data_IF_991352364013
#
_entry.id   IF_991352364013
#
_cell.length_a   1.000
_cell.length_b   1.000
_cell.length_c   1.000
_cell.angle_alpha   90.00
_cell.angle_beta   90.00
_cell.angle_gamma   90.00
#
_symmetry.space_group_name_H-M   'P 1'
#
loop_
_entity.id
_entity.type
_entity.pdbx_description
1 polymer ?
#
# COMPACT_ATOMS: atom_id res chain seq x y z
N UNK A 1 -3.79 -6.05 -9.65
CA UNK A 1 -2.36 -6.43 -8.79
C UNK A 1 -1.74 -5.28 -7.83
N UNK A 2 -1.69 -3.93 -8.30
CA UNK A 2 -1.30 -3.17 -7.48
C UNK A 2 -1.71 -3.16 -5.79
N UNK A 3 -2.87 -2.84 -6.04
CA UNK A 3 -3.87 -2.45 -4.49
C UNK A 3 -3.39 -4.21 -3.81
N UNK A 4 -3.78 -5.36 -4.31
CA UNK A 4 -2.82 -6.85 -3.48
C UNK A 4 -1.58 -6.47 -3.01
N UNK A 5 -0.95 -6.02 -3.73
CA UNK A 5 0.75 -5.95 -3.91
C UNK A 5 0.82 -5.09 -2.03
N UNK A 6 -0.10 -3.67 -2.23
CA UNK A 6 0.10 -2.83 -1.18
C UNK A 6 -0.49 -3.92 0.11
N UNK A 7 -1.74 -4.40 0.34
CA UNK A 7 -2.23 -5.43 0.89
C UNK A 7 -1.46 -6.20 1.43
N UNK A 8 -0.88 -7.21 0.40
CA UNK A 8 0.02 -7.90 0.90
C UNK A 8 1.34 -7.16 1.63
N UNK A 9 2.20 -6.26 1.08
CA UNK A 9 3.44 -6.17 2.08
C UNK A 9 2.98 -5.22 3.13
N UNK A 10 2.09 -4.42 3.05
CA UNK A 10 1.58 -3.77 4.46
C UNK A 10 1.24 -4.59 5.47
N UNK A 11 0.23 -5.84 5.10
CA UNK A 11 0.06 -6.73 6.13
C UNK A 11 1.58 -7.46 6.56
N UNK A 12 2.48 -8.08 5.69
CA UNK A 12 3.35 -9.10 6.32
C UNK A 12 4.61 -7.72 7.05
N UNK A 13 4.98 -6.41 6.61
CA UNK A 13 4.98 -5.38 7.35
C UNK A 13 4.37 -5.22 9.18
N UNK A 14 3.09 -5.22 8.84
CA UNK A 14 2.26 -4.96 9.93
C UNK A 14 2.79 -6.24 10.79
N UNK A 15 2.77 -7.37 10.58
CA UNK A 15 3.05 -8.78 11.92
C UNK A 15 4.27 -8.36 12.17
N UNK A 16 5.48 -8.63 11.33
CA UNK A 16 6.71 -8.12 11.43
C UNK A 16 6.79 -7.31 12.58
N UNK A 17 6.52 -5.65 12.69
CA UNK A 17 6.71 -4.98 13.21
C UNK A 17 5.95 -5.21 14.76
N UNK A 18 4.51 -6.12 14.70
CA UNK A 18 3.94 -6.33 16.06
C UNK A 18 4.60 -7.76 16.79
N UNK A 19 5.22 -8.44 16.41
CA UNK A 19 6.20 -9.14 16.86
C UNK A 19 7.59 -8.54 17.78
N UNK A 20 7.91 -7.38 16.96
CA UNK A 20 8.97 -6.16 17.34
C UNK A 20 8.90 -5.74 18.47
N UNK A 21 7.63 -5.12 18.67
CA UNK A 21 7.05 -4.67 19.51
C UNK A 21 6.43 -5.30 20.87
N UNK A 22 6.54 -6.95 20.83
CA UNK A 22 5.91 -7.39 21.37
C UNK A 22 4.01 -7.19 21.65
N UNK A 23 3.26 -6.87 20.72
CA UNK A 23 2.06 -6.44 20.40
C UNK A 23 1.61 -7.95 19.98
N UNK A 24 0.84 -8.17 20.88
CA UNK A 24 -0.03 -9.31 20.62
C UNK A 24 -1.16 -9.32 19.64
N UNK A 25 -1.44 -10.03 18.59
CA UNK A 25 -2.59 -9.47 17.30
C UNK A 25 -3.17 -11.24 16.95
N UNK A 26 -4.18 -11.24 17.59
CA UNK A 26 -5.33 -12.02 17.59
C UNK A 26 -5.37 -12.60 15.89
N UNK A 27 -5.79 -11.27 15.26
CA UNK A 27 -5.96 -11.37 13.67
C UNK A 27 -6.08 -9.67 13.57
N UNK A 28 -6.47 -9.68 11.96
CA UNK A 28 -6.37 -8.66 11.16
C UNK A 28 -6.96 -8.34 9.70
N UNK A 29 -7.71 -7.36 9.72
CA UNK A 29 -7.83 -7.37 8.25
C UNK A 29 -7.30 -5.89 7.81
N UNK A 30 -7.05 -6.38 6.15
CA UNK A 30 -6.44 -4.94 5.55
C UNK A 30 -7.26 -4.87 4.12
N UNK A 31 -7.59 -3.55 3.89
CA UNK A 31 -8.57 -3.36 3.03
C UNK A 31 -7.72 -2.09 2.23
N UNK A 32 -7.60 -2.13 0.71
CA UNK A 32 -7.25 -0.94 0.09
C UNK A 32 -8.10 -0.87 -1.26
N UNK A 33 -8.43 0.65 -1.62
CA UNK A 33 -9.66 0.75 -2.39
C UNK A 33 -8.71 2.33 -3.14
N UNK A 34 -9.20 2.00 -4.73
CA UNK A 34 -8.30 2.88 -4.84
C UNK A 34 -9.59 3.63 -6.46
N UNK A 35 -9.07 4.85 -6.41
CA UNK A 35 -10.16 5.76 -7.54
C UNK A 35 -9.31 5.40 -8.94
N UNK A 36 -10.07 5.79 -9.71
CA UNK A 36 -9.31 5.77 -10.81
C UNK A 36 -10.45 6.29 -12.18
N UNK A 37 -9.66 6.99 -13.39
CA UNK A 37 -10.85 7.55 -14.26
C UNK A 37 -10.22 6.80 -15.80
N UNK A 38 -11.55 5.65 -15.83
CA UNK A 38 -11.14 4.71 -16.86
C UNK A 38 -11.37 5.64 -18.27
N UNK A 39 -11.54 6.64 -18.32
CA UNK A 39 -11.49 7.46 -19.63
C UNK A 39 -10.14 7.55 -20.22
N UNK A 40 -9.16 7.42 -19.46
CA UNK A 40 -7.79 8.05 -19.60
C UNK A 40 -7.14 7.06 -20.30
N UNK A 41 -7.47 5.96 -19.50
CA UNK A 41 -6.80 4.16 -19.58
C UNK A 41 -7.43 3.61 -20.80
N UNK A 42 -8.35 3.79 -21.42
CA UNK A 42 -9.43 3.34 -22.65
C UNK A 42 -9.44 4.23 -24.05
N UNK A 43 -7.98 5.35 -23.44
CA UNK A 43 -8.16 6.42 -24.77
C UNK A 43 -9.62 6.95 -25.09
N UNK A 44 -10.75 7.48 -24.44
CA UNK A 44 -11.79 8.19 -24.80
C UNK A 44 -11.46 9.55 -24.44
N UNK A 45 -10.56 10.17 -23.50
CA UNK A 45 -10.17 11.84 -23.14
C UNK A 45 -8.70 11.68 -22.82
N UNK A 46 -8.35 12.54 -23.80
CA UNK A 46 -6.84 12.34 -23.89
C UNK A 46 -6.41 13.44 -22.32
N UNK A 47 -7.31 14.11 -21.51
CA UNK A 47 -6.85 14.96 -20.47
C UNK A 47 -7.16 14.53 -18.82
N UNK A 48 -7.92 12.90 -19.23
CA UNK A 48 -8.34 12.07 -17.97
C UNK A 48 -6.91 11.74 -17.83
N UNK A 49 -6.35 11.87 -16.35
CA UNK A 49 -5.21 11.45 -15.92
C UNK A 49 -5.36 9.22 -15.92
N UNK A 50 -4.34 8.89 -16.49
CA UNK A 50 -3.87 7.31 -16.79
C UNK A 50 -3.10 6.98 -15.20
N UNK A 51 -3.93 6.17 -14.16
CA UNK A 51 -3.33 6.09 -12.94
C UNK A 51 -4.38 6.14 -12.09
N UNK A 52 -3.92 5.46 -10.62
CA UNK A 52 -4.47 5.86 -9.32
C UNK A 52 -4.72 7.37 -9.28
N UNK A 53 -5.42 7.70 -9.23
CA UNK A 53 -5.81 9.15 -8.08
C UNK A 53 -5.92 9.11 -6.71
N UNK A 54 -6.01 7.77 -6.22
CA UNK A 54 -6.03 8.39 -4.90
C UNK A 54 -5.92 6.52 -4.53
N UNK A 55 -5.02 6.53 -3.48
CA UNK A 55 -5.37 5.20 -3.06
C UNK A 55 -5.74 4.92 -1.37
N UNK A 56 -6.64 4.51 -0.69
CA UNK A 56 -6.83 4.30 0.88
C UNK A 56 -7.13 2.72 1.33
N UNK A 57 -5.88 2.66 2.52
CA UNK A 57 -5.58 1.55 2.56
C UNK A 57 -6.06 1.66 4.44
N UNK A 58 -7.44 0.78 4.64
CA UNK A 58 -7.93 0.39 6.18
C UNK A 58 -7.25 -0.31 7.14
N UNK A 59 -6.74 -0.71 8.02
CA UNK A 59 -6.50 -1.76 8.55
C UNK A 59 -7.51 -1.77 10.37
N UNK A 60 -7.96 -3.05 10.49
CA UNK A 60 -8.69 -3.21 11.11
C UNK A 60 -7.27 -4.47 12.12
N UNK A 61 -7.75 -4.19 13.17
CA UNK A 61 -6.75 -5.33 14.38
C UNK A 61 -7.68 -5.66 15.59
N UNK A 62 -7.40 -6.54 15.50
CA UNK A 62 -7.88 -7.59 17.05
C UNK A 62 -6.88 -7.46 18.10
N UNK A 63 -6.35 -7.11 18.95
CA UNK A 63 -5.69 -6.76 19.71
C UNK A 63 -6.31 -5.71 21.27
N UNK A 64 -5.56 -6.36 22.58
CA UNK A 64 -5.78 -5.83 23.27
C UNK A 64 -4.76 -4.33 23.79
N UNK A 65 -3.99 -4.18 23.15
CA UNK A 65 -2.74 -3.05 23.21
C UNK A 65 -3.17 -1.34 23.07
N UNK A 66 -2.88 -0.84 24.16
CA UNK A 66 -3.34 0.31 24.08
C UNK A 66 -2.64 1.22 22.89
N UNK A 67 -3.80 2.27 22.77
CA UNK A 67 -3.96 3.25 21.57
C UNK A 67 -2.58 3.65 21.08
N UNK A 68 -1.53 4.46 21.95
CA UNK A 68 -0.53 4.47 21.66
C UNK A 68 0.49 3.50 21.12
N UNK A 69 0.68 2.36 21.67
CA UNK A 69 1.12 1.17 20.86
C UNK A 69 0.69 0.97 19.65
N UNK A 70 -0.84 0.78 19.06
CA UNK A 70 -1.32 1.05 18.12
C UNK A 70 -0.72 1.80 17.04
N UNK A 71 -1.06 3.39 17.70
CA UNK A 71 -0.29 4.08 16.48
C UNK A 71 1.13 4.05 16.74
N UNK A 72 1.88 3.91 17.32
CA UNK A 72 3.25 3.27 17.39
C UNK A 72 3.69 1.97 15.83
N UNK A 73 2.81 0.99 15.99
CA UNK A 73 2.34 -0.15 15.09
C UNK A 73 2.18 0.55 13.89
N UNK A 74 1.23 1.21 13.64
CA UNK A 74 0.96 1.67 12.36
C UNK A 74 1.92 2.91 11.35
N UNK A 75 2.52 3.52 12.41
CA UNK A 75 3.75 4.36 12.16
C UNK A 75 4.87 3.87 11.54
N UNK A 76 5.24 2.58 12.66
CA UNK A 76 6.51 1.97 12.23
C UNK A 76 6.37 1.11 10.66
N UNK A 77 4.61 0.38 10.46
CA UNK A 77 4.19 -0.13 9.17
C UNK A 77 4.25 0.50 7.98
N UNK A 78 3.76 1.90 8.07
CA UNK A 78 3.93 3.06 7.15
C UNK A 78 5.42 3.14 6.47
N UNK A 79 6.29 3.19 7.54
CA UNK A 79 7.78 3.70 7.29
C UNK A 79 8.50 2.81 6.99
N UNK A 80 8.33 1.31 7.15
CA UNK A 80 8.72 0.38 6.59
C UNK A 80 7.82 -0.77 5.54
N UNK A 81 7.17 -0.43 5.28
CA UNK A 81 6.36 -1.10 3.75
C UNK A 81 6.56 -0.55 2.77
N UNK A 82 7.52 -1.22 2.06
CA UNK A 82 8.33 -0.99 0.39
C UNK A 82 7.65 -0.34 -0.14
N UNK A 83 6.22 -1.34 -0.13
CA UNK A 83 5.06 -0.85 -1.36
C UNK A 83 4.12 0.30 -0.98
N UNK A 84 4.21 0.66 0.22
CA UNK A 84 3.73 1.59 0.56
C UNK A 84 4.72 3.36 0.17
N UNK A 85 5.88 2.68 1.06
CA UNK A 85 6.57 3.91 0.27
C UNK A 85 7.01 4.24 -0.46
N UNK A 86 7.03 3.30 -1.45
CA UNK A 86 7.13 3.63 -3.22
C UNK A 86 5.90 4.25 -3.75
N UNK A 87 4.90 4.06 -3.27
CA UNK A 87 4.14 4.80 -3.90
C UNK A 87 3.65 6.40 -3.69
N UNK A 88 3.63 6.34 -2.05
CA UNK A 88 4.06 8.35 -1.77
C UNK A 88 5.28 9.09 -2.65
N UNK A 89 6.58 8.05 -2.54
CA UNK A 89 7.43 8.90 -2.81
C UNK A 89 7.92 8.76 -4.40
N UNK A 90 7.35 7.90 -5.14
CA UNK A 90 7.14 7.38 -5.93
C UNK A 90 9.05 7.00 -6.36
N UNK A 91 9.22 6.13 -7.34
CA UNK A 91 10.32 5.54 -7.90
C UNK A 91 10.71 5.93 -9.52
N UNK A 92 12.00 6.12 -9.74
CA UNK A 92 12.34 6.50 -11.31
C UNK A 92 11.65 4.93 -12.25
N UNK A 93 11.33 4.65 -12.75
CA UNK A 93 10.95 3.72 -13.57
C UNK A 93 11.29 3.81 -15.03
N UNK A 94 12.55 3.26 -15.67
CA UNK A 94 12.90 2.82 -17.25
C UNK A 94 12.07 1.88 -17.84
N UNK A 95 11.82 2.58 -18.84
CA UNK A 95 11.57 1.15 -20.30
C UNK A 95 12.89 1.17 -21.39
N UNK A 96 13.23 -0.13 -21.41
CA UNK A 96 14.18 -0.40 -22.50
C UNK A 96 13.21 -1.09 -23.53
N UNK A 97 13.65 -0.54 -24.73
CA UNK A 97 13.30 -1.74 -25.52
C UNK A 97 14.06 -2.53 -26.50
N UNK A 98 14.42 -3.23 -26.71
CA UNK A 98 15.62 -3.96 -28.24
C UNK A 98 14.49 -3.99 -29.08
N UNK A 99 14.30 -3.49 -30.26
CA UNK A 99 14.30 -3.49 -31.22
C UNK A 99 14.50 -4.83 -32.40
N UNK A 100 13.27 -6.05 -32.54
CA UNK A 100 13.43 -6.76 -33.71
C UNK A 100 14.10 -5.94 -34.95
N UNK A 101 15.54 -5.71 -35.12
CA UNK A 101 15.94 -5.85 -37.01
C UNK A 101 15.79 -7.23 -37.21
#
# INVERSE_FOLDING_TARGET
>A
MLLQALVACAGVTLSAVATALEIELRGGRLRAEGVLDFRGTLGVDKVAPVGFKAIRLQVELDTDAPQDRIAKLMQLTERYCVVYQTLVGGVPVEVAHRGAG
#
